data_IF_513316158624
#
_entry.id   IF_513316158624
#
_cell.length_a   1.000
_cell.length_b   1.000
_cell.length_c   1.000
_cell.angle_alpha   90.00
_cell.angle_beta   90.00
_cell.angle_gamma   90.00
#
_symmetry.space_group_name_H-M   'P 1'
#
loop_
_entity.id
_entity.type
_entity.pdbx_description
1 polymer ?
#
# COMPACT_ATOMS: atom_id res chain seq x y z
N UNK A 1 -50.10 -8.93 -69.23
CA UNK A 1 -49.37 -9.87 -69.90
C UNK A 1 -47.73 -10.03 -69.62
N UNK A 2 -47.39 -11.16 -69.81
CA UNK A 2 -46.66 -11.69 -68.91
C UNK A 2 -44.64 -12.26 -69.55
N UNK A 3 -43.91 -12.12 -68.42
CA UNK A 3 -42.66 -12.50 -68.98
C UNK A 3 -41.87 -12.47 -67.26
N UNK A 4 -40.99 -13.63 -66.83
CA UNK A 4 -40.89 -14.88 -66.49
C UNK A 4 -39.67 -14.66 -67.02
N UNK A 5 -38.25 -15.25 -66.63
CA UNK A 5 -38.13 -15.99 -65.44
C UNK A 5 -36.42 -15.74 -65.77
N UNK A 6 -35.27 -16.07 -64.62
CA UNK A 6 -34.21 -16.34 -64.82
C UNK A 6 -33.76 -16.48 -63.51
N UNK A 7 -33.62 -17.57 -62.56
CA UNK A 7 -32.61 -18.05 -61.43
C UNK A 7 -30.91 -18.45 -61.66
N UNK A 8 -30.66 -17.93 -60.49
CA UNK A 8 -29.36 -18.27 -60.55
C UNK A 8 -28.95 -18.01 -59.09
N UNK A 9 -28.81 -19.22 -58.17
CA UNK A 9 -28.46 -19.32 -57.23
C UNK A 9 -27.24 -18.68 -56.82
N UNK A 10 -26.20 -18.32 -55.90
CA UNK A 10 -25.00 -18.45 -55.50
C UNK A 10 -25.10 -19.02 -53.71
N UNK A 11 -25.10 -19.63 -53.05
CA UNK A 11 -24.66 -19.97 -51.60
C UNK A 11 -23.88 -19.12 -50.55
N UNK A 12 -23.90 -19.07 -49.27
CA UNK A 12 -23.35 -18.75 -48.06
C UNK A 12 -21.94 -17.77 -47.71
N UNK A 13 -22.24 -16.56 -47.32
CA UNK A 13 -21.63 -16.89 -45.98
C UNK A 13 -21.79 -16.05 -45.11
N UNK A 14 -22.74 -17.00 -43.98
CA UNK A 14 -22.51 -15.50 -42.54
C UNK A 14 -21.44 -15.49 -42.44
N UNK A 15 -21.39 -14.44 -41.68
CA UNK A 15 -20.25 -13.58 -41.27
C UNK A 15 -20.89 -13.21 -39.87
N UNK A 16 -21.21 -14.44 -39.07
CA UNK A 16 -21.41 -13.90 -37.02
C UNK A 16 -19.90 -13.12 -36.69
N UNK A 17 -20.23 -12.12 -36.80
CA UNK A 17 -19.25 -11.23 -35.68
C UNK A 17 -19.79 -11.32 -34.40
N UNK A 18 -18.31 -12.32 -34.28
CA UNK A 18 -18.28 -12.82 -32.89
C UNK A 18 -18.03 -11.48 -32.02
N UNK A 19 -18.85 -10.55 -31.04
CA UNK A 19 -18.65 -9.67 -30.31
C UNK A 19 -18.22 -10.50 -29.33
N UNK A 20 -17.06 -10.77 -29.07
CA UNK A 20 -16.16 -11.13 -28.23
C UNK A 20 -16.30 -9.67 -27.13
N UNK A 21 -17.45 -9.86 -25.97
CA UNK A 21 -17.63 -8.96 -24.81
C UNK A 21 -16.48 -9.47 -23.65
N UNK A 22 -15.57 -9.15 -23.48
CA UNK A 22 -15.18 -9.19 -21.96
C UNK A 22 -15.87 -8.63 -21.85
N UNK A 23 -16.66 -9.44 -20.90
CA UNK A 23 -17.60 -8.90 -19.46
C UNK A 23 -16.49 -7.57 -18.83
N UNK A 24 -16.73 -6.68 -18.48
CA UNK A 24 -15.77 -6.00 -16.97
C UNK A 24 -16.78 -6.00 -16.17
N UNK A 25 -16.22 -7.06 -15.34
CA UNK A 25 -17.06 -7.09 -14.01
C UNK A 25 -17.17 -5.93 -13.33
N UNK A 26 -18.65 -5.00 -13.61
CA UNK A 26 -18.43 -3.65 -12.68
C UNK A 26 -18.74 -4.43 -10.92
N UNK A 27 -17.58 -4.12 -10.39
CA UNK A 27 -18.11 -4.02 -8.79
C UNK A 27 -18.04 -2.33 -8.51
N UNK A 28 -19.22 -2.60 -7.35
CA UNK A 28 -20.13 -1.39 -7.28
C UNK A 28 -18.87 -0.89 -5.77
N UNK A 29 -18.69 -0.01 -5.72
CA UNK A 29 -17.30 1.06 -4.53
C UNK A 29 -17.85 0.51 -3.38
N UNK A 30 -19.14 0.38 -2.80
CA UNK A 30 -19.58 -0.01 -1.88
C UNK A 30 -19.21 -1.72 -1.73
N UNK A 31 -19.24 -2.44 -2.48
CA UNK A 31 -18.88 -3.98 -2.35
C UNK A 31 -17.18 -4.37 -2.37
N UNK A 32 -16.61 -3.42 -3.06
CA UNK A 32 -14.99 -3.11 -2.58
C UNK A 32 -14.84 -2.63 -2.06
N UNK A 33 -15.62 -1.61 -0.84
CA UNK A 33 -15.60 -1.26 0.61
C UNK A 33 -15.25 -2.40 1.29
N UNK A 34 -16.14 -3.22 1.01
CA UNK A 34 -16.84 -4.02 1.99
C UNK A 34 -15.74 -5.48 2.06
N UNK A 35 -15.41 -5.78 0.96
CA UNK A 35 -14.52 -6.57 0.63
C UNK A 35 -12.84 -6.27 1.34
N UNK A 36 -12.61 -4.86 0.79
CA UNK A 36 -11.35 -4.01 1.47
C UNK A 36 -11.45 -4.33 2.77
N UNK A 37 -12.45 -3.86 3.86
CA UNK A 37 -12.84 -4.04 5.32
C UNK A 37 -12.55 -5.61 5.54
N UNK A 38 -13.04 -6.95 5.00
CA UNK A 38 -12.83 -8.47 4.94
C UNK A 38 -11.23 -8.54 5.15
N UNK A 39 -10.97 -7.90 3.91
CA UNK A 39 -8.91 -7.55 3.76
C UNK A 39 -8.45 -7.47 5.23
N UNK A 40 -8.87 -6.28 5.61
CA UNK A 40 -8.14 -5.38 6.45
C UNK A 40 -8.47 -6.12 7.72
N UNK A 41 -9.06 -7.14 7.79
CA UNK A 41 -9.63 -7.84 9.25
C UNK A 41 -8.58 -9.22 9.11
N UNK A 42 -8.36 -9.75 7.78
CA UNK A 42 -8.02 -10.85 7.40
C UNK A 42 -6.77 -10.91 7.27
N UNK A 43 -5.76 -9.74 6.77
CA UNK A 43 -4.45 -9.00 7.48
C UNK A 43 -4.17 -8.77 8.20
N UNK A 44 -5.07 -8.32 9.25
CA UNK A 44 -4.49 -8.09 10.83
C UNK A 44 -4.76 -9.14 11.43
N UNK A 45 -4.93 -9.94 11.26
CA UNK A 45 -5.01 -11.20 12.20
C UNK A 45 -3.54 -11.92 11.84
N UNK A 46 -2.96 -11.43 10.96
CA UNK A 46 -0.94 -12.30 10.82
C UNK A 46 -0.36 -11.37 11.96
N UNK A 47 0.04 -12.57 12.00
CA UNK A 47 1.62 -11.96 13.04
C UNK A 47 2.50 -10.49 12.05
N UNK A 48 2.87 -9.64 12.90
CA UNK A 48 3.93 -8.95 11.79
C UNK A 48 5.06 -9.81 11.60
N UNK A 49 5.35 -10.23 10.78
CA UNK A 49 7.16 -10.37 10.66
C UNK A 49 7.90 -9.78 11.18
N UNK A 50 9.14 -9.85 11.91
CA UNK A 50 10.33 -9.41 12.30
C UNK A 50 10.93 -9.18 10.98
N UNK A 51 11.07 -8.15 10.77
CA UNK A 51 12.29 -7.79 9.52
C UNK A 51 13.52 -7.78 10.15
N UNK A 52 14.56 -9.36 9.87
CA UNK A 52 15.65 -8.98 10.26
C UNK A 52 16.59 -7.76 9.16
N UNK A 53 17.95 -7.02 9.81
CA UNK A 53 18.46 -6.48 8.57
C UNK A 53 18.93 -7.74 7.73
N UNK A 54 19.78 -8.63 8.11
CA UNK A 54 19.76 -9.43 6.62
C UNK A 54 18.44 -10.13 6.01
N UNK A 55 17.27 -9.85 6.18
CA UNK A 55 16.08 -9.84 5.02
C UNK A 55 15.94 -8.56 4.26
N UNK A 56 16.46 -7.63 5.06
CA UNK A 56 17.26 -6.14 4.17
C UNK A 56 17.88 -6.15 3.46
N UNK A 57 18.93 -6.76 3.86
CA UNK A 57 20.06 -6.83 2.89
C UNK A 57 19.83 -7.63 1.74
N UNK A 58 19.55 -8.83 2.11
CA UNK A 58 19.19 -9.91 0.88
C UNK A 58 18.26 -9.37 -0.04
N UNK A 59 17.17 -8.54 0.17
CA UNK A 59 16.98 -7.71 -0.55
C UNK A 59 16.92 -6.55 -0.80
N UNK A 60 18.10 -6.50 -1.62
CA UNK A 60 18.99 -5.27 -2.16
C UNK A 60 18.50 -5.07 -3.72
N UNK A 61 17.50 -5.83 -4.30
CA UNK A 61 17.31 -5.25 -5.50
C UNK A 61 16.28 -5.09 -6.10
N UNK A 62 15.39 -4.57 -6.99
CA UNK A 62 13.97 -3.53 -6.85
C UNK A 62 13.17 -5.15 -6.65
N UNK A 63 13.28 -5.84 -6.99
CA UNK A 63 12.41 -7.03 -7.36
C UNK A 63 12.51 -7.70 -6.37
N UNK A 64 13.36 -7.89 -5.28
CA UNK A 64 13.61 -8.35 -4.04
C UNK A 64 13.19 -7.72 -3.18
N UNK A 65 13.31 -6.19 -2.99
CA UNK A 65 12.63 -5.12 -2.56
C UNK A 65 11.39 -4.38 -2.72
N UNK A 66 10.75 -5.31 -3.47
CA UNK A 66 9.54 -5.00 -4.20
C UNK A 66 8.24 -6.52 -3.54
N UNK A 67 9.11 -7.35 -3.57
CA UNK A 67 8.78 -8.66 -3.08
C UNK A 67 8.22 -9.13 -1.33
N UNK A 68 9.06 -8.09 -0.81
CA UNK A 68 9.58 -7.95 0.32
C UNK A 68 7.86 -7.08 1.17
N UNK A 69 8.51 -5.69 -0.03
CA UNK A 69 6.97 -4.84 0.26
C UNK A 69 5.81 -4.87 -0.14
N UNK A 70 5.61 -5.72 -0.81
CA UNK A 70 4.04 -5.87 -1.36
C UNK A 70 3.90 -7.57 -0.51
N UNK A 71 4.24 -8.05 0.28
CA UNK A 71 4.29 -8.74 1.33
C UNK A 71 3.76 -8.42 2.97
N UNK A 72 4.82 -7.06 3.21
CA UNK A 72 4.63 -7.29 4.14
C UNK A 72 3.73 -5.55 4.48
N UNK A 73 3.45 -4.67 3.97
CA UNK A 73 3.03 -3.29 3.84
C UNK A 73 1.18 -3.84 3.86
N UNK A 74 0.75 -4.62 3.13
CA UNK A 74 -0.60 -4.78 3.65
C UNK A 74 -0.85 -5.14 5.03
N UNK A 75 -0.26 -6.14 5.87
CA UNK A 75 -0.44 -6.44 7.35
C UNK A 75 -0.08 -5.58 7.59
N UNK A 76 0.77 -4.66 7.96
CA UNK A 76 1.31 -3.76 8.35
C UNK A 76 0.35 -2.56 8.63
N UNK A 77 -0.17 -2.33 7.55
CA UNK A 77 -1.45 -1.34 7.01
C UNK A 77 -2.40 -1.78 7.72
N UNK A 78 -3.10 -3.16 7.68
CA UNK A 78 -4.72 -3.61 8.19
C UNK A 78 -3.97 -3.64 9.80
N UNK A 79 -3.18 -3.86 10.20
CA UNK A 79 -3.16 -3.51 11.69
C UNK A 79 -3.19 -1.94 12.30
N UNK A 80 -2.42 -1.25 11.48
CA UNK A 80 -2.74 0.22 11.89
C UNK A 80 -4.08 1.02 11.65
N UNK A 81 -4.73 0.32 10.78
CA UNK A 81 -6.36 0.46 10.41
C UNK A 81 -7.36 0.31 11.94
N UNK A 82 -6.85 -1.00 12.26
CA UNK A 82 -7.26 -1.87 13.65
C UNK A 82 -7.07 -0.84 14.68
N UNK A 83 -5.63 -0.64 14.90
CA UNK A 83 -4.86 0.56 15.53
C UNK A 83 -5.40 1.75 16.36
N UNK A 84 -6.28 2.02 15.34
CA UNK A 84 -6.87 3.50 14.84
C UNK A 84 -8.25 3.01 15.86
N UNK A 85 -9.05 1.83 14.96
CA UNK A 85 -10.44 2.07 15.27
C UNK A 85 -10.82 0.76 16.25
N UNK A 86 -9.29 0.93 17.39
CA UNK A 86 -9.61 0.44 18.54
C UNK A 86 -9.68 1.22 19.54
N UNK A 87 -9.41 2.39 19.27
CA UNK A 87 -9.41 4.02 20.06
C UNK A 87 -11.25 4.29 20.65
N UNK A 88 -11.33 4.88 21.50
CA UNK A 88 -13.03 4.88 22.14
C UNK A 88 -12.71 6.46 21.20
N UNK A 89 -14.01 6.82 20.82
CA UNK A 89 -13.97 8.25 20.45
C UNK A 89 -13.37 8.97 18.90
N UNK A 90 -12.56 7.73 18.26
CA UNK A 90 -11.76 8.16 16.69
C UNK A 90 -12.69 8.65 15.85
N UNK A 91 -14.38 8.23 15.38
CA UNK A 91 -14.84 8.84 14.49
C UNK A 91 -15.22 9.95 14.53
N UNK A 92 -15.06 10.34 16.54
CA UNK A 92 -15.84 11.56 16.56
C UNK A 92 -14.32 12.96 16.48
N UNK A 93 -13.31 12.02 16.15
CA UNK A 93 -12.00 13.52 15.57
C UNK A 93 -11.88 13.36 14.30
N UNK A 94 -11.66 14.51 13.46
CA UNK A 94 -11.79 14.51 12.50
C UNK A 94 -10.44 14.77 11.75
N UNK A 95 -9.33 14.16 12.57
CA UNK A 95 -8.13 14.09 12.65
C UNK A 95 -7.70 12.61 12.41
N UNK A 96 -8.12 12.24 13.39
CA UNK A 96 -8.53 10.63 13.53
C UNK A 96 -8.95 9.92 12.06
N UNK A 97 -10.17 10.22 12.01
CA UNK A 97 -11.24 9.91 9.95
C UNK A 97 -9.82 10.51 9.43
N UNK A 98 -9.04 11.71 9.58
CA UNK A 98 -8.40 11.13 7.91
C UNK A 98 -7.09 10.38 8.13
N UNK A 99 -6.53 10.38 9.47
CA UNK A 99 -5.06 9.63 9.56
C UNK A 99 -6.19 7.61 9.18
N UNK A 100 -6.79 7.34 9.31
CA UNK A 100 -7.96 6.23 9.34
C UNK A 100 -7.86 6.00 7.70
N UNK A 101 -8.70 7.26 7.17
CA UNK A 101 -8.42 7.52 5.41
C UNK A 101 -7.10 7.72 4.71
N UNK A 102 -5.90 7.86 5.49
CA UNK A 102 -4.82 7.82 4.72
C UNK A 102 -4.15 6.20 4.40
N UNK A 103 -4.67 5.58 5.58
CA UNK A 103 -4.13 4.18 5.93
C UNK A 103 -5.54 3.27 4.84
N UNK A 104 -6.62 3.27 5.11
CA UNK A 104 -7.28 2.69 4.20
C UNK A 104 -6.96 3.01 2.86
N UNK A 105 -6.74 4.42 2.18
CA UNK A 105 -6.98 4.50 0.85
C UNK A 105 -5.46 3.95 0.51
N UNK A 106 -4.42 3.88 1.85
CA UNK A 106 -3.09 2.95 1.20
C UNK A 106 -2.93 1.86 0.74
N UNK A 107 -3.88 0.89 2.18
CA UNK A 107 -4.39 -0.42 1.90
C UNK A 107 -4.39 -0.96 0.84
N UNK A 108 -5.89 0.28 0.45
CA UNK A 108 -6.30 -0.18 -1.11
C UNK A 108 -5.46 -0.16 -1.93
N UNK A 109 -4.74 0.87 -1.88
CA UNK A 109 -3.62 1.28 -3.20
C UNK A 109 -3.00 -0.70 -3.41
N UNK A 110 -2.57 -0.81 -2.25
CA UNK A 110 -1.37 -1.74 -1.62
C UNK A 110 -2.10 -2.87 -2.22
N UNK A 111 -3.42 -3.22 -2.35
CA UNK A 111 -4.12 -4.31 -2.14
C UNK A 111 -4.46 -4.62 -3.97
N UNK A 112 -5.16 -3.40 -4.51
CA UNK A 112 -5.29 -3.61 -6.08
C UNK A 112 -4.01 -3.68 -6.92
N UNK A 113 -2.67 -3.41 -6.42
CA UNK A 113 -1.88 -3.17 -7.35
C UNK A 113 -1.03 -4.80 -7.63
N UNK A 114 -1.17 -5.23 -8.86
CA UNK A 114 -0.34 -6.59 -9.05
C UNK A 114 1.19 -6.22 -9.03
N UNK A 115 1.58 -7.03 -8.80
CA UNK A 115 3.07 -7.15 -8.61
C UNK A 115 4.19 -7.77 -9.74
N UNK A 116 3.92 -7.09 -10.59
CA UNK A 116 4.89 -7.58 -11.86
C UNK A 116 6.06 -7.50 -11.73
N UNK A 117 6.85 -8.52 -11.20
CA UNK A 117 8.47 -8.45 -11.05
C UNK A 117 9.27 -7.90 -12.01
N UNK A 118 8.83 -7.71 -13.43
CA UNK A 118 9.49 -7.89 -14.45
C UNK A 118 9.32 -5.92 -14.80
N UNK A 119 8.45 -5.77 -14.52
CA UNK A 119 7.74 -3.98 -14.51
C UNK A 119 7.43 -3.54 -13.50
N UNK A 120 8.07 -2.63 -12.28
CA UNK A 120 7.62 -1.97 -11.35
C UNK A 120 6.91 -1.28 -11.26
N UNK A 121 6.96 -0.33 -12.35
CA UNK A 121 6.36 1.16 -12.45
C UNK A 121 5.09 1.11 -11.47
N UNK A 122 3.95 0.33 -11.38
CA UNK A 122 3.02 0.10 -11.31
C UNK A 122 3.26 0.61 -10.07
N UNK A 123 3.96 -0.48 -9.17
CA UNK A 123 4.09 -0.50 -7.69
C UNK A 123 4.68 0.75 -6.79
N UNK A 124 5.46 1.12 -7.66
CA UNK A 124 6.31 2.16 -7.90
C UNK A 124 5.80 3.13 -7.29
N UNK A 125 4.91 3.68 -8.60
CA UNK A 125 3.49 4.73 -8.26
C UNK A 125 2.78 4.77 -7.21
N UNK A 126 2.66 3.40 -6.59
CA UNK A 126 1.61 3.35 -5.14
C UNK A 126 2.48 3.52 -4.20
N UNK A 127 3.76 3.05 -4.11
CA UNK A 127 4.78 3.61 -2.97
C UNK A 127 5.33 5.03 -2.59
N UNK A 128 5.49 5.71 -4.00
CA UNK A 128 5.01 7.28 -4.20
C UNK A 128 4.01 7.85 -3.76
N UNK A 129 3.00 7.40 -3.83
CA UNK A 129 1.93 7.69 -3.25
C UNK A 129 1.59 7.54 -1.82
N UNK A 130 1.89 6.57 -1.41
CA UNK A 130 1.91 6.30 -0.14
C UNK A 130 2.78 7.60 0.78
N UNK A 131 4.38 7.29 0.36
CA UNK A 131 4.79 8.09 0.90
C UNK A 131 4.50 9.17 1.00
N UNK A 132 3.83 10.13 0.13
CA UNK A 132 3.32 11.58 0.12
C UNK A 132 2.31 11.42 1.04
N UNK A 133 1.32 10.75 1.11
CA UNK A 133 0.17 10.35 2.39
C UNK A 133 1.01 10.93 3.39
N UNK A 134 1.66 9.76 3.56
CA UNK A 134 2.14 9.53 5.17
C UNK A 134 3.09 11.00 5.64
N UNK A 135 3.29 11.91 5.22
CA UNK A 135 3.42 12.96 5.41
C UNK A 135 3.25 13.57 6.18
N UNK A 136 1.84 13.62 6.17
CA UNK A 136 0.61 14.22 6.96
C UNK A 136 -0.06 14.26 7.95
N UNK A 137 0.57 12.41 8.32
CA UNK A 137 -0.30 11.41 9.53
C UNK A 137 0.38 12.06 10.83
N UNK A 138 2.07 12.25 10.74
CA UNK A 138 2.07 13.21 12.57
C UNK A 138 1.41 14.15 12.90
N UNK A 139 1.32 15.08 11.76
CA UNK A 139 0.36 16.70 12.14
C UNK A 139 -1.21 15.90 12.87
N UNK A 140 -1.36 15.18 11.75
CA UNK A 140 -3.04 15.02 12.25
C UNK A 140 -2.90 14.45 13.36
N UNK A 141 -2.31 12.97 13.40
CA UNK A 141 -2.48 11.91 14.80
C UNK A 141 -2.01 12.51 16.00
N UNK A 142 -1.05 13.94 16.05
CA UNK A 142 -0.83 14.39 17.51
C UNK A 142 -2.23 15.60 17.88
N UNK A 143 -2.57 15.86 17.00
CA UNK A 143 -4.44 17.06 16.99
C UNK A 143 -5.48 15.69 17.45
N UNK A 144 -5.62 15.02 16.89
CA UNK A 144 -6.12 13.67 17.19
C UNK A 144 -6.36 13.26 18.63
N UNK A 145 -5.32 12.75 19.24
CA UNK A 145 -4.95 12.37 19.96
C UNK A 145 -5.14 12.97 20.81
N UNK A 146 -4.96 14.63 20.91
CA UNK A 146 -4.91 15.72 22.18
C UNK A 146 -6.49 15.49 22.39
N UNK A 147 -7.38 15.55 21.39
CA UNK A 147 -9.16 15.58 21.16
C UNK A 147 -9.37 14.70 21.94
N UNK A 148 -8.94 13.53 22.00
CA UNK A 148 -9.12 12.28 22.75
C UNK A 148 -8.89 12.47 24.14
N UNK A 149 -7.79 12.96 24.82
CA UNK A 149 -7.76 13.69 25.92
C UNK A 149 -8.75 14.35 26.42
N UNK A 150 -9.18 15.15 25.82
CA UNK A 150 -10.32 16.42 25.89
C UNK A 150 -11.66 15.79 25.89
N UNK A 151 -11.77 14.74 25.06
CA UNK A 151 -13.25 14.45 24.61
C UNK A 151 -13.65 13.22 25.49
N UNK A 152 -12.90 12.40 25.17
CA UNK A 152 -12.68 10.62 26.18
C UNK A 152 -11.69 10.41 27.01
N UNK A 153 -11.36 11.20 27.68
CA UNK A 153 -10.57 11.08 29.50
C UNK A 153 -8.78 10.20 28.93
N UNK A 154 -8.74 10.35 27.81
CA UNK A 154 -7.03 9.27 27.48
C UNK A 154 -6.28 9.66 28.16
N UNK A 155 -5.32 9.54 29.36
CA UNK A 155 -4.60 9.92 29.95
C UNK A 155 -2.68 9.98 29.19
N UNK A 156 -2.31 10.61 29.78
CA UNK A 156 -0.90 10.76 28.70
C UNK A 156 -0.61 9.43 28.93
N UNK A 157 -0.30 8.56 30.02
CA UNK A 157 0.43 7.51 29.79
C UNK A 157 -0.35 6.84 28.45
N UNK A 158 -1.66 6.24 28.33
CA UNK A 158 -2.14 5.45 27.64
C UNK A 158 -2.19 6.05 26.02
N UNK A 159 -1.98 7.36 25.80
CA UNK A 159 -1.58 8.16 24.80
C UNK A 159 -0.28 8.17 24.53
N UNK A 160 1.01 7.77 24.96
CA UNK A 160 2.55 7.88 25.26
C UNK A 160 2.32 6.17 24.74
N UNK A 161 1.82 5.23 25.43
CA UNK A 161 1.76 3.83 25.28
C UNK A 161 1.00 3.33 23.57
N UNK A 162 0.29 4.14 23.21
CA UNK A 162 -0.67 3.85 22.13
C UNK A 162 0.47 4.42 20.94
N UNK A 163 0.88 5.95 21.16
CA UNK A 163 2.04 6.30 20.14
C UNK A 163 3.26 5.81 19.84
N UNK A 164 3.70 5.16 21.14
CA UNK A 164 5.17 4.18 20.80
C UNK A 164 4.77 2.98 20.22
N UNK A 165 3.47 2.26 20.26
CA UNK A 165 3.80 1.17 19.02
C UNK A 165 3.22 1.58 17.99
N UNK A 166 2.12 2.64 17.74
CA UNK A 166 1.94 3.03 16.63
C UNK A 166 3.81 3.77 15.52
N UNK A 167 4.34 4.52 16.30
CA UNK A 167 5.39 5.08 15.58
C UNK A 167 6.28 3.81 15.71
N UNK A 168 6.97 3.34 16.22
CA UNK A 168 7.68 2.14 15.91
C UNK A 168 7.20 1.22 14.94
N UNK A 169 6.09 0.95 14.71
CA UNK A 169 5.42 -0.39 13.52
C UNK A 169 5.69 1.30 12.55
N UNK A 170 5.56 2.19 12.26
CA UNK A 170 5.53 2.86 11.06
C UNK A 170 6.93 3.09 10.82
N UNK A 171 8.04 2.97 12.01
CA UNK A 171 9.50 2.88 11.53
C UNK A 171 9.38 1.65 10.29
N UNK A 172 8.96 0.83 10.69
CA UNK A 172 9.27 -0.55 9.89
C UNK A 172 8.78 -0.20 8.44
N UNK A 173 8.14 0.55 8.36
CA UNK A 173 6.93 0.73 7.12
C UNK A 173 8.23 1.99 6.52
N UNK A 174 8.49 2.59 6.45
CA UNK A 174 9.79 4.21 6.16
C UNK A 174 10.83 3.00 5.53
N UNK A 175 11.04 1.97 6.64
CA UNK A 175 12.19 1.19 6.42
C UNK A 175 12.28 0.79 5.10
N UNK A 176 10.65 -0.33 4.72
CA UNK A 176 10.64 -0.70 3.69
C UNK A 176 10.48 -0.09 2.30
N UNK A 177 9.43 0.91 2.51
CA UNK A 177 9.54 1.59 1.14
C UNK A 177 10.47 2.61 1.05
N UNK A 178 11.73 2.76 2.26
CA UNK A 178 12.89 3.45 1.73
C UNK A 178 14.09 2.66 1.01
N UNK A 179 13.80 1.39 1.55
CA UNK A 179 14.64 0.49 1.13
C UNK A 179 14.08 0.02 -0.65
N UNK A 180 13.00 0.07 -1.20
CA UNK A 180 12.66 -0.07 -2.42
C UNK A 180 12.84 1.07 -3.15
N UNK A 181 12.68 1.97 -2.53
CA UNK A 181 12.91 2.98 -3.65
C UNK A 181 14.95 3.33 -3.77
N UNK A 182 15.28 3.31 -2.45
CA UNK A 182 16.80 3.32 -2.98
C UNK A 182 17.07 2.46 -3.69
N UNK A 183 16.66 1.20 -3.99
CA UNK A 183 17.07 -0.14 -5.01
C UNK A 183 16.44 0.57 -6.23
N UNK A 184 15.50 0.83 -6.36
CA UNK A 184 15.17 1.38 -7.98
C UNK A 184 16.01 2.74 -8.28
N UNK A 185 16.43 3.62 -7.10
CA UNK A 185 17.08 4.77 -7.50
C UNK A 185 18.77 3.96 -8.10
N UNK A 186 19.22 3.32 -7.38
CA UNK A 186 20.58 2.77 -8.02
C UNK A 186 20.68 1.89 -8.86
N UNK A 187 19.59 1.83 -9.71
CA UNK A 187 19.51 1.05 -11.03
C UNK A 187 20.03 2.32 -12.21
N UNK A 188 19.71 3.85 -11.71
CA UNK A 188 20.18 4.76 -12.18
C UNK A 188 21.49 5.49 -11.76
N UNK A 189 21.56 5.33 -10.93
CA UNK A 189 23.15 5.67 -10.16
C UNK A 189 23.60 4.87 -8.97
N UNK A 190 24.61 3.65 -9.43
CA UNK A 190 25.04 3.15 -8.87
C UNK A 190 25.99 3.58 -7.62
N UNK A 191 25.58 3.23 -6.28
CA UNK A 191 26.79 3.52 -5.45
C UNK A 191 27.23 2.44 -5.03
N UNK A 192 28.99 2.38 -4.36
CA UNK A 192 29.63 1.49 -4.17
C UNK A 192 29.49 1.43 -2.80
N UNK A 193 29.24 0.02 -2.24
CA UNK A 193 29.11 -0.05 -0.66
C UNK A 193 27.71 0.35 0.06
N UNK A 194 26.43 0.69 -0.84
CA UNK A 194 25.24 0.47 -0.47
C UNK A 194 24.69 -0.16 -0.82
N UNK A 195 23.84 -0.99 0.09
CA UNK A 195 22.84 -1.82 -0.44
C UNK A 195 21.13 -1.39 0.04
N UNK A 196 20.90 -0.26 -0.86
CA UNK A 196 19.47 0.17 -0.80
C UNK A 196 20.27 1.46 0.34
N UNK A 197 19.39 1.70 1.36
CA UNK A 197 19.47 2.35 2.41
C UNK A 197 20.37 1.67 3.57
N UNK A 198 20.95 0.76 3.27
CA UNK A 198 22.04 0.15 4.65
C UNK A 198 23.66 0.39 3.85
N UNK A 199 24.24 1.41 4.58
CA UNK A 199 25.57 1.03 4.20
C UNK A 199 26.21 0.15 5.04
N UNK A 200 27.21 -0.56 4.42
CA UNK A 200 27.89 -1.79 4.73
C UNK A 200 29.22 -1.31 5.35
N UNK A 201 29.96 0.38 4.74
CA UNK A 201 30.94 0.51 5.59
C UNK A 201 30.76 1.98 6.27
N UNK A 202 29.32 1.82 7.01
CA UNK A 202 29.24 2.84 7.95
C UNK A 202 30.16 3.05 9.04
N UNK A 203 30.76 4.18 9.08
CA UNK A 203 31.48 4.74 10.13
C UNK A 203 31.13 5.76 11.09
N UNK A 204 30.41 4.94 12.09
CA UNK A 204 30.16 6.04 13.47
C UNK A 204 30.32 6.90 13.53
N UNK A 205 32.11 7.21 13.91
CA UNK A 205 32.41 7.90 14.08
C UNK A 205 32.18 9.49 13.22
N UNK A 206 32.23 9.04 12.18
CA UNK A 206 32.61 10.08 11.27
C UNK A 206 30.97 10.98 10.97
N UNK A 207 29.60 10.00 11.25
CA UNK A 207 28.35 10.67 11.26
C UNK A 207 28.52 11.47 12.12
N UNK A 208 29.25 11.08 13.61
CA UNK A 208 28.87 11.67 15.06
C UNK A 208 29.51 13.46 14.52
N UNK A 209 30.58 13.76 13.56
CA UNK A 209 30.96 14.73 13.28
C UNK A 209 30.88 16.03 12.27
N UNK A 210 29.29 15.52 11.61
CA UNK A 210 28.50 15.98 10.42
C UNK A 210 27.88 17.11 11.53
#
# INVERSE_FOLDING_TARGET
GPALGGASASRRCGSSSSASGSAAFHISEERLREFLQAEVSFFAAQEPNSISLRQVLDAATPERAAALSHKELPIRFAQRILQIEGLDGWEASPDLVEVHGLYFRTFRDLRLVELEVKRLDAFTEVIKKLKGRMRTVIPHLATGMRSLQESEGYSEAMIGQWLDSFLLSRIGTEMLTSQYMACVDTVSHPRSGRHGIVDDRCDPAAICLQ
#
